data_IF_180654971360
#
_entry.id   IF_180654971360
#
_cell.length_a   1.000
_cell.length_b   1.000
_cell.length_c   1.000
_cell.angle_alpha   90.00
_cell.angle_beta   90.00
_cell.angle_gamma   90.00
#
_symmetry.space_group_name_H-M   'P 1'
#
loop_
_entity.id
_entity.type
_entity.pdbx_description
1 polymer ?
#
# COMPACT_ATOMS: atom_id res chain seq x y z
N UNK A 1 22.69 16.90 -24.66
CA UNK A 1 21.47 16.92 -24.50
C UNK A 1 20.74 15.80 -24.77
N UNK A 2 20.56 14.78 -23.58
CA UNK A 2 20.00 13.51 -23.31
C UNK A 2 18.94 13.28 -22.64
N UNK A 3 17.92 14.35 -22.87
CA UNK A 3 16.90 14.70 -21.66
C UNK A 3 15.92 13.39 -21.72
N UNK A 4 15.73 12.42 -20.71
CA UNK A 4 14.78 11.42 -20.40
C UNK A 4 13.41 11.66 -21.14
N UNK A 5 13.22 11.23 -22.36
CA UNK A 5 11.49 11.02 -22.70
C UNK A 5 10.89 10.13 -21.45
N UNK A 6 11.52 9.04 -21.25
CA UNK A 6 10.86 7.90 -20.46
C UNK A 6 10.37 8.07 -19.17
N UNK A 7 10.76 9.10 -18.18
CA UNK A 7 9.94 9.80 -17.46
C UNK A 7 8.77 10.47 -17.31
N UNK A 8 8.81 11.25 -18.55
CA UNK A 8 7.72 12.12 -19.24
C UNK A 8 6.41 11.23 -18.90
N UNK A 9 6.34 9.85 -19.74
CA UNK A 9 5.20 9.70 -19.90
C UNK A 9 5.11 8.06 -19.10
N UNK A 10 5.68 7.93 -18.16
CA UNK A 10 5.61 7.23 -16.92
C UNK A 10 4.95 7.83 -16.03
N UNK A 11 5.48 9.37 -15.74
CA UNK A 11 4.62 10.40 -14.87
C UNK A 11 3.19 10.71 -15.65
N UNK A 12 2.94 10.39 -16.89
CA UNK A 12 1.55 11.08 -16.85
C UNK A 12 0.89 9.56 -17.16
N UNK A 13 1.33 8.66 -16.65
CA UNK A 13 0.68 7.47 -17.09
C UNK A 13 0.12 7.49 -15.71
N UNK A 14 0.44 7.69 -14.51
CA UNK A 14 0.52 7.75 -12.37
C UNK A 14 -0.33 9.19 -12.65
N UNK A 15 -0.46 9.97 -13.30
CA UNK A 15 -1.15 11.28 -13.00
C UNK A 15 -2.44 10.72 -13.59
N UNK A 16 -2.93 10.58 -14.45
CA UNK A 16 -4.28 10.13 -14.67
C UNK A 16 -4.82 9.07 -14.53
N UNK A 17 -4.47 8.21 -13.50
CA UNK A 17 -4.92 7.47 -12.48
C UNK A 17 -5.85 7.55 -11.31
N UNK A 18 -7.26 7.54 -11.42
CA UNK A 18 -8.07 7.55 -10.16
C UNK A 18 -7.05 7.07 -8.33
N UNK A 19 -7.34 7.69 -7.61
CA UNK A 19 -6.92 7.35 -6.36
C UNK A 19 -7.62 8.33 -5.43
N UNK A 20 -7.74 7.63 -3.76
CA UNK A 20 -8.83 8.20 -3.40
C UNK A 20 -8.30 8.18 -1.84
N UNK A 21 -8.28 8.40 -0.90
CA UNK A 21 -8.61 8.23 0.48
C UNK A 21 -9.43 8.73 1.53
N UNK A 22 -9.84 7.62 2.12
CA UNK A 22 -10.64 7.81 3.17
C UNK A 22 -10.46 7.79 4.71
N UNK A 23 -10.56 9.07 5.31
CA UNK A 23 -10.31 8.63 6.68
C UNK A 23 -11.69 8.47 7.90
N UNK A 24 -11.59 7.32 8.41
CA UNK A 24 -12.88 6.52 9.12
C UNK A 24 -12.74 6.89 10.66
N UNK A 25 -13.57 6.24 11.28
CA UNK A 25 -13.75 7.05 12.68
C UNK A 25 -12.96 6.07 13.19
N UNK A 26 -12.10 6.61 14.32
CA UNK A 26 -11.44 5.85 15.28
C UNK A 26 -10.30 5.91 14.95
N UNK A 27 -9.43 6.55 14.11
CA UNK A 27 -7.97 6.84 13.36
C UNK A 27 -7.81 6.20 12.11
N UNK A 28 -8.68 5.01 11.64
CA UNK A 28 -9.01 4.06 10.30
C UNK A 28 -8.33 4.66 9.05
N UNK A 29 -7.92 4.24 8.84
CA UNK A 29 -7.57 5.18 6.68
C UNK A 29 -7.65 4.16 6.12
N UNK A 30 -8.28 4.25 4.94
CA UNK A 30 -8.26 3.50 3.51
C UNK A 30 -7.97 4.37 2.28
N UNK A 31 -7.12 3.84 1.56
CA UNK A 31 -6.54 4.57 0.70
C UNK A 31 -6.26 3.74 -0.83
N UNK A 32 -6.73 4.02 -1.84
CA UNK A 32 -7.33 3.11 -2.79
C UNK A 32 -6.50 4.01 -4.35
N UNK A 33 -6.08 3.04 -5.27
CA UNK A 33 -6.10 3.75 -6.23
C UNK A 33 -6.23 2.31 -7.79
N UNK A 34 -5.86 3.15 -8.56
CA UNK A 34 -6.31 1.99 -9.92
C UNK A 34 -5.41 1.19 -10.19
N UNK A 35 -5.40 0.38 -10.38
CA UNK A 35 -4.48 -1.04 -10.69
C UNK A 35 -4.09 -0.56 -12.13
N UNK A 36 -3.00 -0.48 -12.76
CA UNK A 36 -2.16 -0.09 -13.81
C UNK A 36 -2.95 -1.32 -15.06
N UNK A 37 -2.57 -2.50 -14.55
CA UNK A 37 -2.86 -3.47 -14.95
C UNK A 37 -3.20 -4.92 -14.42
N UNK A 38 -4.57 -4.61 -14.23
CA UNK A 38 -4.95 -5.78 -13.11
C UNK A 38 -4.93 -7.07 -13.82
N UNK A 39 -4.90 -7.48 -14.52
CA UNK A 39 -4.84 -9.07 -15.01
C UNK A 39 -3.61 -9.68 -14.42
N UNK A 40 -2.71 -8.83 -13.98
CA UNK A 40 -1.44 -8.93 -13.48
C UNK A 40 -1.26 -9.42 -12.16
N UNK A 41 -2.56 -9.30 -11.43
CA UNK A 41 -2.86 -9.97 -9.82
C UNK A 41 -3.47 -10.64 -9.98
N UNK A 42 -2.98 -11.31 -8.78
CA UNK A 42 -3.34 -12.76 -8.22
C UNK A 42 -5.07 -13.04 -8.27
N UNK A 43 -5.72 -12.01 -7.92
CA UNK A 43 -6.96 -12.09 -7.58
C UNK A 43 -7.69 -12.09 -8.83
N UNK A 44 -7.22 -11.73 -9.73
CA UNK A 44 -8.08 -11.60 -11.81
C UNK A 44 -7.97 -12.62 -12.03
N UNK A 45 -6.83 -13.82 -11.57
CA UNK A 45 -7.19 -15.70 -11.77
C UNK A 45 -8.76 -15.88 -11.40
N UNK A 46 -8.86 -15.49 -10.42
CA UNK A 46 -10.71 -15.88 -9.54
C UNK A 46 -11.85 -14.67 -10.42
N UNK A 47 -11.21 -13.77 -11.10
CA UNK A 47 -12.10 -13.01 -12.07
C UNK A 47 -14.12 -13.21 -12.30
N UNK A 48 -13.51 -14.45 -12.61
CA UNK A 48 -15.02 -15.20 -13.33
C UNK A 48 -15.81 -15.31 -12.01
N UNK A 49 -15.47 -16.14 -10.54
CA UNK A 49 -15.54 -16.19 -9.22
C UNK A 49 -16.29 -15.03 -8.42
N UNK A 50 -15.64 -14.37 -8.44
CA UNK A 50 -15.58 -12.66 -8.02
C UNK A 50 -16.97 -12.17 -8.68
N UNK A 51 -17.05 -12.32 -9.69
CA UNK A 51 -18.05 -11.55 -10.60
C UNK A 51 -19.50 -11.99 -10.42
N UNK A 52 -19.44 -13.66 -10.16
CA UNK A 52 -19.99 -14.35 -9.48
C UNK A 52 -21.01 -13.93 -8.13
N UNK A 53 -19.94 -13.63 -7.40
CA UNK A 53 -20.16 -13.96 -6.01
C UNK A 53 -20.70 -12.38 -5.22
N UNK A 54 -20.55 -11.67 -5.94
CA UNK A 54 -20.33 -10.09 -5.94
C UNK A 54 -21.42 -9.52 -7.44
N UNK A 55 -21.77 -8.24 -6.38
CA UNK A 55 -22.50 -7.53 -7.20
C UNK A 55 -21.55 -6.71 -8.07
N UNK A 56 -21.51 -6.06 -9.42
CA UNK A 56 -20.35 -5.61 -9.94
C UNK A 56 -19.60 -4.41 -9.60
N UNK A 57 -20.65 -3.41 -8.79
CA UNK A 57 -19.82 -2.20 -8.41
C UNK A 57 -18.26 -2.79 -7.35
N UNK A 58 -18.73 -4.20 -6.55
CA UNK A 58 -17.99 -4.85 -5.61
C UNK A 58 -16.35 -5.63 -6.23
N UNK A 59 -17.31 -5.91 -6.92
CA UNK A 59 -16.44 -7.13 -8.16
C UNK A 59 -15.38 -5.68 -8.75
N UNK A 60 -16.02 -4.88 -9.27
CA UNK A 60 -15.27 -3.89 -9.79
C UNK A 60 -13.48 -3.50 -8.91
N UNK A 61 -14.47 -3.06 -7.23
CA UNK A 61 -13.68 -2.42 -6.76
C UNK A 61 -12.29 -3.58 -6.14
N UNK A 62 -13.29 -4.59 -6.40
CA UNK A 62 -11.84 -5.95 -5.78
C UNK A 62 -10.62 -6.26 -6.95
N UNK A 63 -11.17 -6.20 -8.47
CA UNK A 63 -10.34 -6.62 -9.43
C UNK A 63 -9.36 -5.39 -9.31
N UNK A 64 -10.35 -3.98 -9.93
CA UNK A 64 -9.28 -3.04 -10.33
C UNK A 64 -8.43 -2.10 -9.47
N UNK A 65 -8.91 -2.36 -8.07
CA UNK A 65 -8.28 -1.02 -7.29
C UNK A 65 -6.99 -2.00 -6.39
N UNK A 66 -6.30 -1.36 -6.44
CA UNK A 66 -5.49 -1.96 -5.13
C UNK A 66 -5.87 -1.21 -4.04
N UNK A 67 -5.54 -1.22 -2.86
CA UNK A 67 -6.01 -0.97 -1.60
C UNK A 67 -4.88 -0.89 -0.55
N UNK A 68 -4.50 0.06 0.17
CA UNK A 68 -4.19 0.28 1.75
C UNK A 68 -5.03 0.72 3.07
N UNK A 69 -4.85 -0.40 3.81
CA UNK A 69 -6.16 0.38 4.82
C UNK A 69 -5.32 0.02 6.31
N UNK A 70 -5.16 1.20 6.67
CA UNK A 70 -4.54 1.42 8.46
C UNK A 70 -5.80 0.84 8.93
N UNK A 71 -5.86 0.08 10.15
CA UNK A 71 -6.10 -0.17 11.25
C UNK A 71 -5.79 0.65 12.67
N UNK A 72 -6.00 1.42 13.03
CA UNK A 72 -5.35 2.02 14.05
C UNK A 72 -5.77 1.44 15.40
N UNK A 73 -4.89 0.74 16.14
CA UNK A 73 -3.69 1.43 16.25
C UNK A 73 -2.37 0.96 15.40
N UNK A 74 -2.33 -0.03 15.03
CA UNK A 74 -0.92 -0.78 14.78
C UNK A 74 -0.71 -1.79 13.58
N UNK A 75 -2.29 -1.64 12.88
CA UNK A 75 -1.86 -2.68 11.69
C UNK A 75 -2.14 -1.94 10.34
N UNK A 76 -1.78 -2.38 9.41
CA UNK A 76 -1.46 -2.20 7.59
C UNK A 76 -1.57 -3.70 7.10
N UNK A 77 -2.74 -3.58 6.20
CA UNK A 77 -2.98 -4.30 5.21
C UNK A 77 -2.98 -3.47 4.41
N UNK A 78 -2.17 -3.93 2.68
CA UNK A 78 -1.77 -3.78 1.75
C UNK A 78 -1.87 -4.35 0.44
N UNK A 79 -2.53 -4.41 -0.73
CA UNK A 79 -2.06 -4.61 -1.31
C UNK A 79 -2.07 -4.02 -2.83
N UNK A 80 -0.49 -4.14 -2.73
CA UNK A 80 0.41 -3.90 -3.84
C UNK A 80 0.97 -5.01 -4.57
N UNK A 81 1.69 -4.86 -5.69
CA UNK A 81 2.72 -5.55 -6.41
C UNK A 81 2.25 -6.98 -6.61
N UNK A 82 1.31 -7.42 -6.40
CA UNK A 82 0.53 -8.83 -6.91
C UNK A 82 0.59 -9.66 -5.43
N UNK A 83 0.78 -9.00 -4.53
CA UNK A 83 0.99 -9.46 -3.04
C UNK A 83 0.04 -8.54 -2.14
N UNK A 84 -0.42 -10.09 -1.18
CA UNK A 84 -0.80 -8.62 0.14
C UNK A 84 -0.32 -9.03 1.08
N UNK A 85 -0.17 -7.93 1.74
CA UNK A 85 0.79 -8.00 3.07
C UNK A 85 -0.34 -7.54 4.30
N UNK A 86 -0.53 -8.14 5.30
CA UNK A 86 -0.40 -7.62 6.52
C UNK A 86 0.63 -7.26 7.35
N UNK A 87 1.02 -6.71 8.08
CA UNK A 87 1.81 -5.76 8.91
C UNK A 87 1.61 -5.41 10.15
N UNK A 88 1.88 -5.59 11.18
CA UNK A 88 1.35 -4.87 12.62
C UNK A 88 3.07 -4.17 13.35
N UNK A 89 2.71 -3.54 13.98
CA UNK A 89 3.66 -2.64 14.93
C UNK A 89 3.92 -2.44 16.54
N UNK A 90 4.72 -2.90 16.72
CA UNK A 90 4.13 -3.37 18.18
C UNK A 90 5.77 -2.45 18.85
N UNK A 91 5.20 -1.75 19.90
CA UNK A 91 6.42 -0.30 20.62
C UNK A 91 7.19 -1.44 21.70
N UNK A 92 8.30 -1.46 21.72
CA UNK A 92 9.01 -2.10 22.68
C UNK A 92 9.60 -1.05 23.33
N UNK A 93 9.99 0.27 23.18
CA UNK A 93 10.59 1.05 23.88
C UNK A 93 10.61 2.44 22.79
N UNK A 94 10.43 3.87 23.58
CA UNK A 94 10.66 5.09 22.80
C UNK A 94 11.25 5.22 21.09
N UNK A 95 12.74 4.19 21.33
CA UNK A 95 13.36 4.62 19.99
C UNK A 95 13.10 2.89 19.09
N UNK A 96 12.45 2.11 19.80
CA UNK A 96 12.41 0.67 18.87
C UNK A 96 11.11 -0.39 19.45
N UNK A 97 10.98 -0.54 17.73
CA UNK A 97 9.47 -0.91 17.57
C UNK A 97 9.38 -2.42 16.82
N UNK A 98 8.77 -3.16 16.81
CA UNK A 98 8.89 -4.39 16.45
C UNK A 98 7.92 -4.10 14.89
N UNK A 99 8.29 -4.52 14.40
CA UNK A 99 7.73 -4.98 13.01
C UNK A 99 7.22 -6.08 12.89
N UNK A 100 5.84 -7.36 12.44
CA UNK A 100 5.39 -8.50 12.10
C UNK A 100 5.37 -8.02 10.47
N UNK A 101 5.60 -8.85 9.46
CA UNK A 101 4.96 -9.05 8.54
C UNK A 101 4.54 -10.31 7.63
N UNK A 102 3.15 -10.28 7.33
CA UNK A 102 2.69 -11.72 7.29
C UNK A 102 2.29 -11.70 5.15
N UNK A 103 2.39 -12.46 4.44
CA UNK A 103 2.07 -12.48 3.06
C UNK A 103 0.78 -13.29 2.97
N UNK A 104 -0.29 -12.59 2.73
CA UNK A 104 -1.87 -13.34 3.34
C UNK A 104 -2.29 -13.72 1.62
N UNK A 105 -2.89 -15.01 1.17
CA UNK A 105 -3.37 -15.82 0.13
C UNK A 105 -4.71 -15.80 0.34
N UNK A 106 -5.29 -16.15 -0.68
CA UNK A 106 -6.59 -16.89 -0.54
C UNK A 106 -6.99 -18.15 -0.40
N UNK A 107 -7.92 -18.64 0.56
CA UNK A 107 -7.92 -20.26 0.80
C UNK A 107 -7.80 -20.94 -0.19
N UNK A 108 -7.66 -22.17 -0.96
CA UNK A 108 -7.53 -22.52 -1.99
C UNK A 108 -6.99 -22.23 -3.54
N UNK A 109 -5.83 -20.99 -3.17
CA UNK A 109 -5.37 -20.93 -3.92
C UNK A 109 -4.07 -21.82 -4.84
N UNK A 110 -4.08 -22.27 -6.00
CA UNK A 110 -3.19 -23.01 -6.40
C UNK A 110 -1.49 -22.97 -6.26
N UNK A 111 -0.93 -24.04 -6.14
CA UNK A 111 0.64 -23.85 -5.55
C UNK A 111 1.33 -22.80 -6.83
N UNK A 112 1.35 -23.23 -7.41
CA UNK A 112 1.69 -22.12 -8.75
C UNK A 112 1.56 -20.52 -8.26
N UNK A 113 0.16 -20.46 -8.08
CA UNK A 113 -0.08 -18.91 -7.82
C UNK A 113 0.86 -18.29 -6.41
N UNK A 114 0.22 -19.62 -5.94
CA UNK A 114 1.26 -19.21 -4.20
C UNK A 114 2.77 -19.47 -4.70
N UNK A 115 3.15 -19.76 -5.06
CA UNK A 115 4.94 -19.84 -5.22
C UNK A 115 4.78 -18.37 -6.03
N UNK A 116 4.67 -18.04 -6.76
CA UNK A 116 4.39 -16.69 -7.94
C UNK A 116 4.39 -15.36 -6.75
N UNK A 117 2.99 -15.50 -5.80
CA UNK A 117 2.68 -14.60 -4.64
C UNK A 117 4.13 -14.16 -3.89
N UNK A 118 4.44 -15.65 -3.21
CA UNK A 118 5.62 -15.61 -2.19
C UNK A 118 6.92 -14.65 -3.03
N UNK A 119 7.17 -15.18 -4.05
CA UNK A 119 8.12 -14.66 -4.74
C UNK A 119 8.05 -13.07 -4.34
N UNK A 120 6.87 -12.70 -5.18
CA UNK A 120 6.99 -11.17 -5.24
C UNK A 120 6.71 -10.51 -4.12
N UNK A 121 6.48 -10.95 -3.31
CA UNK A 121 6.30 -10.63 -1.73
C UNK A 121 7.81 -10.79 -1.49
N UNK A 122 8.71 -11.34 -1.31
CA UNK A 122 9.94 -11.58 -0.46
C UNK A 122 10.77 -10.97 -1.68
N UNK A 123 10.50 -10.00 -3.06
CA UNK A 123 10.84 -9.23 -3.49
C UNK A 123 10.45 -8.01 -3.06
N UNK A 124 9.73 -7.75 -2.72
CA UNK A 124 9.11 -6.26 -2.50
C UNK A 124 9.00 -6.17 -1.16
N UNK A 125 8.33 -6.99 -0.21
CA UNK A 125 8.09 -6.76 0.99
C UNK A 125 9.47 -6.72 2.25
N UNK A 126 9.64 -7.86 1.73
CA UNK A 126 10.99 -8.39 3.08
C UNK A 126 12.02 -7.41 3.46
N UNK A 127 12.69 -7.50 4.24
CA UNK A 127 13.87 -6.49 4.81
C UNK A 127 14.67 -6.28 3.80
N UNK A 128 14.87 -7.51 2.46
CA UNK A 128 15.86 -7.16 1.62
C UNK A 128 15.19 -6.30 -0.09
N UNK A 129 13.95 -6.28 0.55
CA UNK A 129 12.97 -6.36 -0.76
C UNK A 129 12.79 -4.53 -1.49
N UNK A 130 12.60 -4.02 -2.26
CA UNK A 130 12.92 -3.05 -3.17
C UNK A 130 12.01 -2.15 -2.13
N UNK A 131 10.97 -2.44 -1.63
CA UNK A 131 10.39 -1.31 -0.74
C UNK A 131 10.63 -1.03 0.73
N UNK A 132 10.76 -2.56 1.34
CA UNK A 132 10.72 -1.94 2.87
C UNK A 132 12.57 -1.49 3.04
N UNK A 133 13.64 -2.47 2.54
CA UNK A 133 14.36 -1.75 2.57
C UNK A 133 14.19 0.17 2.71
N UNK A 134 14.21 0.43 1.65
CA UNK A 134 14.17 2.13 1.66
C UNK A 134 12.96 2.53 2.85
N UNK A 135 11.64 1.91 2.95
CA UNK A 135 11.01 2.34 4.24
C UNK A 135 11.69 2.10 5.75
N UNK A 136 12.47 1.34 5.96
CA UNK A 136 13.19 1.42 7.48
C UNK A 136 14.33 2.23 7.56
N UNK A 137 15.02 2.92 5.99
CA UNK A 137 16.05 3.76 6.14
C UNK A 137 15.35 5.25 6.47
N UNK A 138 14.23 5.51 6.10
CA UNK A 138 13.30 6.83 6.09
C UNK A 138 12.57 7.32 7.62
N UNK A 139 12.08 5.92 7.78
CA UNK A 139 11.50 5.48 9.25
C UNK A 139 12.69 5.89 10.44
N UNK A 140 13.95 5.59 10.11
CA UNK A 140 15.25 5.86 11.43
C UNK A 140 15.35 7.08 11.14
N UNK A 141 15.43 7.90 9.57
CA UNK A 141 15.94 9.42 9.80
C UNK A 141 14.86 9.83 10.41
N UNK A 142 13.29 9.93 10.08
CA UNK A 142 12.71 10.94 10.38
C UNK A 142 12.61 10.43 11.88
N UNK A 143 12.73 9.52 12.52
CA UNK A 143 12.61 9.17 13.86
C UNK A 143 13.75 9.70 14.73
N UNK A 144 15.25 9.76 13.86
CA UNK A 144 16.31 10.69 14.57
C UNK A 144 16.04 12.28 14.40
N UNK A 145 15.14 13.00 13.26
CA UNK A 145 15.47 14.03 12.89
C UNK A 145 13.97 14.49 14.02
N UNK A 146 13.40 13.64 14.87
CA UNK A 146 12.05 13.98 15.63
C UNK A 146 12.68 14.26 16.94
N UNK A 147 13.98 13.78 17.04
CA UNK A 147 14.82 14.37 18.20
C UNK A 147 15.50 15.71 18.27
N UNK A 148 15.21 16.30 17.52
CA UNK A 148 15.60 17.60 17.24
C UNK A 148 14.68 18.79 18.43
N UNK A 149 15.28 19.84 18.95
CA UNK A 149 14.50 20.82 19.13
C UNK A 149 13.76 21.43 18.81
N UNK A 150 14.06 21.29 17.30
CA UNK A 150 12.88 22.43 16.58
C UNK A 150 11.87 21.55 16.24
N UNK A 151 12.04 20.58 15.84
CA UNK A 151 10.90 19.05 14.70
C UNK A 151 9.48 18.79 16.41
N UNK A 152 9.08 20.25 17.19
CA UNK A 152 8.37 20.00 18.21
C UNK A 152 6.59 19.87 17.23
N UNK A 153 7.09 20.64 16.09
CA UNK A 153 5.67 20.75 15.07
C UNK A 153 5.89 19.99 14.03
N UNK A 154 4.69 19.02 13.11
CA UNK A 154 5.11 18.98 11.91
C UNK A 154 3.54 19.46 11.28
N UNK A 155 3.51 19.92 10.05
CA UNK A 155 2.79 20.34 9.02
C UNK A 155 2.29 19.10 8.64
N UNK A 156 1.21 18.13 8.72
CA UNK A 156 0.84 17.33 8.12
C UNK A 156 -0.29 17.39 7.31
N UNK A 157 -0.89 18.98 6.97
CA UNK A 157 -1.63 19.38 6.26
C UNK A 157 -1.35 19.87 5.00
N UNK A 158 -0.49 19.28 4.34
CA UNK A 158 0.61 19.71 2.83
C UNK A 158 -0.56 19.54 1.46
N UNK A 159 -1.35 18.55 1.99
CA UNK A 159 -1.96 18.17 0.52
C UNK A 159 -3.31 17.90 0.49
N UNK A 160 -4.31 18.21 0.22
CA UNK A 160 -5.77 17.78 0.06
C UNK A 160 -6.58 18.43 1.57
N UNK A 161 -5.35 19.33 2.28
CA UNK A 161 -6.43 20.16 2.84
C UNK A 161 -7.49 21.14 2.52
N UNK A 162 -7.28 21.71 1.26
CA UNK A 162 -7.72 22.33 0.24
C UNK A 162 -9.60 21.87 -0.09
N UNK A 163 -9.21 20.53 -0.31
CA UNK A 163 -10.15 19.44 -0.83
C UNK A 163 -11.14 19.31 0.21
N UNK A 164 -10.36 18.51 1.45
CA UNK A 164 -11.25 18.08 2.30
C UNK A 164 -12.05 18.84 3.10
N UNK A 165 -11.81 20.17 3.24
CA UNK A 165 -13.00 21.23 3.41
C UNK A 165 -14.10 21.15 2.61
N UNK A 166 -13.95 21.50 1.50
CA UNK A 166 -15.05 21.26 0.66
C UNK A 166 -16.20 20.12 0.22
N UNK A 167 -15.81 18.78 1.13
CA UNK A 167 -16.77 17.55 0.55
C UNK A 167 -17.30 17.53 1.64
#
# INVERSE_FOLDING_TARGET
EGGSRTTDASQRLVAKRKSGSYALKNGHVAFWMERPNPELYAIYGDRDRVRTDYPEEIARWMLDRGRHVTLFPNMLFNELSNSTMLRTYRPLGVDRTEVSVWCVAPVGESQEMREARARRFEDFFMPSGLATADDVVMIERAHGAAEGRQARWNNNMFRGAATAIRG
#
